data_IF_769340406971
#
_entry.id   IF_769340406971
#
_cell.length_a   1.000
_cell.length_b   1.000
_cell.length_c   1.000
_cell.angle_alpha   90.00
_cell.angle_beta   90.00
_cell.angle_gamma   90.00
#
_symmetry.space_group_name_H-M   'P 1'
#
loop_
_entity.id
_entity.type
_entity.pdbx_description
1 polymer ?
#
# COMPACT_ATOMS: atom_id res chain seq x y z
N UNK A 1 13.68 43.96 -33.93
CA UNK A 1 15.53 42.83 -34.34
C UNK A 1 15.79 42.74 -32.69
N UNK A 2 15.45 43.78 -31.73
CA UNK A 2 16.16 43.30 -30.79
C UNK A 2 15.99 42.18 -29.62
N UNK A 3 14.48 41.80 -29.97
CA UNK A 3 13.56 40.80 -29.23
C UNK A 3 14.52 39.21 -29.29
N UNK A 4 14.63 39.15 -30.74
CA UNK A 4 15.06 37.91 -30.76
C UNK A 4 16.51 37.60 -30.49
N UNK A 5 17.41 38.72 -30.28
CA UNK A 5 18.82 38.73 -29.22
C UNK A 5 18.62 38.28 -28.01
N UNK A 6 17.67 38.57 -27.23
CA UNK A 6 17.09 38.54 -25.89
C UNK A 6 16.92 37.41 -25.57
N UNK A 7 16.15 36.30 -26.32
CA UNK A 7 15.68 35.27 -26.31
C UNK A 7 16.58 34.01 -26.50
N UNK A 8 17.87 34.24 -27.27
CA UNK A 8 18.98 33.79 -27.52
C UNK A 8 19.93 33.48 -26.17
N UNK A 9 19.77 34.61 -25.64
CA UNK A 9 20.64 35.26 -24.23
C UNK A 9 19.95 34.04 -23.36
N UNK A 10 18.40 34.41 -22.89
CA UNK A 10 17.94 33.93 -21.73
C UNK A 10 18.23 31.77 -22.09
N UNK A 11 17.78 31.33 -23.27
CA UNK A 11 18.62 30.37 -23.54
C UNK A 11 19.66 29.73 -23.27
N UNK A 12 20.69 30.60 -23.29
CA UNK A 12 22.33 30.23 -23.17
C UNK A 12 22.55 29.74 -21.98
N UNK A 13 21.84 31.02 -21.09
CA UNK A 13 21.49 31.41 -19.57
C UNK A 13 21.56 30.20 -18.74
N UNK A 14 20.01 29.76 -19.25
CA UNK A 14 19.17 28.58 -18.64
C UNK A 14 20.29 26.94 -18.98
N UNK A 15 20.87 27.33 -20.69
CA UNK A 15 21.65 25.87 -20.97
C UNK A 15 23.22 25.96 -19.47
N UNK A 16 23.51 27.03 -19.37
CA UNK A 16 24.77 27.13 -18.41
C UNK A 16 24.34 26.74 -17.04
N UNK A 17 23.28 27.52 -16.81
CA UNK A 17 22.64 26.83 -15.09
C UNK A 17 22.42 25.85 -15.49
N UNK A 18 21.96 24.74 -16.30
CA UNK A 18 21.18 23.56 -16.22
C UNK A 18 22.59 22.50 -16.49
N UNK A 19 23.79 23.09 -16.77
CA UNK A 19 25.20 22.01 -16.89
C UNK A 19 25.93 22.66 -15.79
N UNK A 20 26.03 23.62 -15.02
CA UNK A 20 26.49 23.97 -14.17
C UNK A 20 25.44 23.35 -12.43
N UNK A 21 24.40 22.83 -13.11
CA UNK A 21 23.57 21.89 -12.21
C UNK A 21 23.70 20.39 -12.21
N UNK A 22 24.27 20.00 -13.43
CA UNK A 22 24.60 18.52 -13.92
C UNK A 22 25.88 18.44 -13.11
N UNK A 23 27.24 19.15 -13.33
CA UNK A 23 28.60 19.35 -12.75
C UNK A 23 28.17 19.18 -11.18
N UNK A 24 28.00 19.73 -10.75
CA UNK A 24 27.81 19.99 -9.41
C UNK A 24 26.96 18.56 -9.06
N UNK A 25 26.08 17.82 -10.03
CA UNK A 25 25.76 16.67 -9.05
C UNK A 25 26.62 15.60 -9.56
N UNK A 26 27.23 15.85 -10.60
CA UNK A 26 28.66 14.71 -11.18
C UNK A 26 29.88 14.73 -9.98
N UNK A 27 30.04 15.84 -9.20
CA UNK A 27 31.21 16.10 -8.69
C UNK A 27 30.93 15.72 -7.30
N UNK A 28 29.08 15.56 -6.90
CA UNK A 28 29.08 14.91 -5.53
C UNK A 28 29.01 13.32 -5.73
N UNK A 29 28.18 12.99 -6.83
CA UNK A 29 28.94 11.46 -7.41
C UNK A 29 30.02 11.00 -7.74
N UNK A 30 30.99 11.70 -7.62
CA UNK A 30 32.72 11.34 -7.82
C UNK A 30 32.97 11.08 -6.09
N UNK A 31 32.28 12.48 -5.02
CA UNK A 31 33.35 12.34 -3.95
C UNK A 31 32.41 10.75 -3.48
N UNK A 32 31.28 10.72 -3.71
CA UNK A 32 30.30 9.54 -3.03
C UNK A 32 31.10 8.24 -3.37
N UNK A 33 31.66 8.19 -4.84
CA UNK A 33 32.27 6.89 -5.29
C UNK A 33 34.05 6.65 -4.57
N UNK A 34 34.58 8.21 -4.62
CA UNK A 34 35.99 7.91 -3.81
C UNK A 34 35.72 7.66 -2.59
N UNK A 35 34.71 7.66 -1.84
CA UNK A 35 34.04 7.06 -0.25
C UNK A 35 33.77 6.16 -0.25
N UNK A 36 33.30 5.49 -1.19
CA UNK A 36 33.27 3.82 -1.23
C UNK A 36 34.11 2.81 -1.69
N UNK A 37 35.58 3.47 -2.54
CA UNK A 37 36.50 2.86 -2.70
C UNK A 37 37.68 2.76 -1.65
N UNK A 38 37.36 3.85 -0.39
CA UNK A 38 38.49 3.94 0.50
C UNK A 38 37.68 3.23 2.15
N UNK A 39 36.24 2.90 1.80
CA UNK A 39 35.76 1.93 2.89
C UNK A 39 36.73 1.52 4.16
N UNK A 40 36.93 1.83 5.13
CA UNK A 40 37.73 1.05 6.14
C UNK A 40 37.25 -0.14 6.25
N UNK A 41 37.66 -0.82 7.10
CA UNK A 41 37.00 -2.29 7.38
C UNK A 41 35.97 -1.85 9.00
N UNK A 42 36.29 -1.01 9.78
CA UNK A 42 35.45 -0.45 10.38
C UNK A 42 34.07 -0.09 10.21
N UNK A 43 34.00 0.47 8.97
CA UNK A 43 32.79 0.90 8.17
C UNK A 43 32.04 -0.47 7.45
N UNK A 44 32.87 -1.44 7.25
CA UNK A 44 32.77 -2.23 6.37
C UNK A 44 31.63 -2.84 7.87
N UNK A 45 32.57 -3.49 8.83
CA UNK A 45 32.00 -4.11 9.65
C UNK A 45 30.52 -3.47 10.02
N UNK A 46 30.14 -2.09 10.23
CA UNK A 46 29.13 -1.16 10.21
C UNK A 46 27.58 -1.30 9.31
N UNK A 47 27.96 -1.69 8.28
CA UNK A 47 27.10 -1.91 6.97
C UNK A 47 26.86 -3.33 7.24
N UNK A 48 27.47 -4.08 7.69
CA UNK A 48 27.33 -5.64 8.06
C UNK A 48 26.09 -5.87 9.04
N UNK A 49 26.53 -4.93 10.50
CA UNK A 49 25.34 -4.53 11.74
C UNK A 49 24.37 -4.36 11.23
N UNK A 50 24.44 -3.13 10.26
CA UNK A 50 23.19 -2.55 10.23
C UNK A 50 22.48 -3.65 9.14
N UNK A 51 22.49 -3.84 7.81
CA UNK A 51 22.36 -5.41 7.90
C UNK A 51 21.54 -6.68 8.51
N UNK A 52 22.61 -6.56 9.01
CA UNK A 52 21.84 -8.26 10.10
C UNK A 52 20.98 -7.91 10.56
N UNK A 53 20.75 -6.20 11.55
CA UNK A 53 20.08 -5.72 12.24
C UNK A 53 18.51 -5.16 11.34
N UNK A 54 18.26 -4.61 10.56
CA UNK A 54 17.44 -5.03 9.23
C UNK A 54 16.44 -6.18 9.34
N UNK A 55 17.48 -6.95 9.06
CA UNK A 55 17.01 -8.52 8.16
C UNK A 55 16.18 -9.09 9.70
N UNK A 56 17.09 -9.08 10.69
CA UNK A 56 16.34 -9.13 12.01
C UNK A 56 15.18 -8.76 12.47
N UNK A 57 15.14 -7.14 12.66
CA UNK A 57 13.45 -6.26 12.53
C UNK A 57 12.47 -7.02 11.71
N UNK A 58 12.86 -7.17 10.19
CA UNK A 58 12.38 -7.88 9.10
C UNK A 58 11.54 -8.81 9.37
N UNK A 59 12.38 -9.65 9.88
CA UNK A 59 12.24 -11.09 10.69
C UNK A 59 10.88 -10.87 11.72
N UNK A 60 11.00 -10.33 12.58
CA UNK A 60 10.81 -10.30 13.32
C UNK A 60 9.18 -9.42 13.65
N UNK A 61 8.95 -8.75 12.50
CA UNK A 61 7.93 -7.89 12.26
C UNK A 61 6.77 -9.02 11.35
N UNK A 62 7.59 -9.47 10.37
CA UNK A 62 6.65 -10.83 9.98
C UNK A 62 6.07 -11.79 10.77
N UNK A 63 6.98 -12.50 12.01
CA UNK A 63 6.82 -13.07 12.86
C UNK A 63 5.08 -12.53 13.64
N UNK A 64 5.87 -11.34 14.10
CA UNK A 64 4.27 -10.82 14.75
C UNK A 64 3.27 -10.59 13.98
N UNK A 65 3.23 -10.59 12.78
CA UNK A 65 2.14 -10.37 11.92
C UNK A 65 1.14 -11.50 11.91
N UNK A 66 2.42 -12.92 11.34
CA UNK A 66 1.93 -14.44 11.65
C UNK A 66 1.39 -14.44 12.61
N UNK A 67 1.80 -14.18 13.72
CA UNK A 67 0.99 -14.12 15.31
C UNK A 67 -0.48 -14.04 15.23
N UNK A 68 -0.35 -12.29 14.76
CA UNK A 68 -1.40 -11.73 14.55
C UNK A 68 -2.62 -12.58 13.65
N UNK A 69 -2.05 -13.50 12.76
CA UNK A 69 -3.16 -14.36 11.57
C UNK A 69 -3.14 -13.56 10.39
N UNK A 70 -2.23 -12.68 10.62
CA UNK A 70 -1.92 -12.40 8.73
C UNK A 70 -1.13 -13.52 7.87
N UNK A 71 -1.74 -13.09 6.77
CA UNK A 71 -0.94 -14.26 6.01
C UNK A 71 -1.60 -15.45 5.55
N UNK A 72 -3.06 -15.63 5.99
CA UNK A 72 -3.71 -16.57 5.71
C UNK A 72 -5.45 -15.73 5.43
N UNK A 73 -6.40 -15.98 4.61
CA UNK A 73 -7.44 -15.39 4.20
C UNK A 73 -8.39 -16.18 4.90
N UNK A 74 -9.42 -15.36 6.18
CA UNK A 74 -9.62 -16.12 7.02
C UNK A 74 -11.52 -15.39 6.91
N UNK A 75 -12.27 -16.08 7.15
CA UNK A 75 -13.49 -15.51 6.95
C UNK A 75 -14.16 -15.28 8.71
N UNK A 76 -14.85 -13.96 8.81
CA UNK A 76 -15.23 -13.79 9.82
C UNK A 76 -17.17 -13.85 9.62
N UNK A 77 -17.52 -14.40 10.99
CA UNK A 77 -18.84 -14.66 11.14
C UNK A 77 -19.20 -13.72 11.74
N UNK A 78 -18.61 -12.74 12.61
CA UNK A 78 -19.23 -11.76 13.89
C UNK A 78 -18.96 -10.23 13.13
N UNK A 79 -19.68 -9.44 13.62
CA UNK A 79 -19.04 -7.77 13.29
C UNK A 79 -18.17 -7.53 14.52
N UNK A 80 -18.03 -8.14 15.50
CA UNK A 80 -17.08 -8.24 16.47
C UNK A 80 -15.54 -8.73 16.34
N UNK A 81 -15.48 -9.88 15.47
CA UNK A 81 -14.47 -10.22 15.23
C UNK A 81 -14.12 -9.43 14.03
N UNK A 82 -14.46 -8.49 13.58
CA UNK A 82 -13.69 -7.73 12.64
C UNK A 82 -13.29 -6.11 13.00
N UNK A 83 -14.05 -5.95 13.75
CA UNK A 83 -13.59 -4.93 14.79
C UNK A 83 -12.35 -4.96 15.64
N UNK A 84 -12.00 -6.11 16.28
CA UNK A 84 -11.27 -6.82 17.10
C UNK A 84 -9.70 -6.83 15.69
N UNK A 85 -10.60 -7.38 14.31
CA UNK A 85 -9.21 -7.85 13.81
C UNK A 85 -8.73 -6.88 13.09
N UNK A 86 -9.40 -5.70 13.04
CA UNK A 86 -9.30 -4.21 12.43
C UNK A 86 -8.00 -3.64 13.57
N UNK A 87 -8.60 -3.76 14.86
CA UNK A 87 -7.54 -3.34 15.88
C UNK A 87 -5.97 -3.70 15.82
N UNK A 88 -6.18 -5.25 15.51
CA UNK A 88 -4.93 -5.96 15.81
C UNK A 88 -4.00 -5.78 14.67
N UNK A 89 -4.73 -4.93 13.37
CA UNK A 89 -4.04 -4.70 12.24
C UNK A 89 -3.46 -3.48 11.76
N UNK A 90 -2.40 -3.19 12.49
CA UNK A 90 -1.89 -1.91 12.75
C UNK A 90 -1.25 -1.47 11.03
N UNK A 91 -0.98 -2.25 10.20
CA UNK A 91 -0.28 -2.64 8.82
C UNK A 91 -1.13 -2.31 7.90
N UNK A 92 -2.27 -2.69 8.10
CA UNK A 92 -3.37 -2.48 6.37
C UNK A 92 -4.28 -3.81 6.94
N UNK A 93 -5.26 -3.40 6.75
CA UNK A 93 -6.83 -4.42 6.70
C UNK A 93 -7.53 -4.55 5.35
N UNK A 94 -7.95 -5.56 4.89
CA UNK A 94 -8.75 -5.65 3.90
C UNK A 94 -9.81 -6.81 4.20
N UNK A 95 -11.02 -5.83 4.03
CA UNK A 95 -11.82 -6.82 4.25
C UNK A 95 -13.05 -7.33 3.07
N UNK A 96 -13.58 -8.43 2.80
CA UNK A 96 -14.69 -8.58 1.76
C UNK A 96 -15.34 -8.81 1.94
N UNK A 97 -16.85 -7.84 1.92
CA UNK A 97 -17.86 -8.18 1.73
C UNK A 97 -18.84 -9.10 0.49
N UNK A 98 -18.97 -10.15 1.09
CA UNK A 98 -19.23 -11.23 -0.16
C UNK A 98 -20.53 -11.63 0.15
N UNK A 99 -21.41 -12.10 -1.03
CA UNK A 99 -22.89 -12.45 -0.87
C UNK A 99 -23.02 -14.07 -1.70
N UNK A 100 -23.26 -15.04 -0.97
CA UNK A 100 -22.91 -16.44 -1.98
C UNK A 100 -23.70 -16.41 -2.90
N UNK A 101 -25.00 -16.01 -3.27
CA UNK A 101 -25.43 -15.99 -4.56
C UNK A 101 -25.20 -14.96 -5.74
N UNK A 102 -23.64 -14.35 -5.64
CA UNK A 102 -23.20 -13.31 -6.68
C UNK A 102 -21.86 -13.94 -7.05
N UNK A 103 -21.83 -14.59 -8.59
CA UNK A 103 -20.99 -15.26 -8.76
C UNK A 103 -19.06 -14.13 -9.05
N UNK A 104 -19.73 -12.95 -9.60
CA UNK A 104 -18.28 -11.87 -8.78
C UNK A 104 -17.54 -12.14 -7.67
N UNK A 105 -18.31 -12.42 -6.59
CA UNK A 105 -17.75 -13.00 -4.95
C UNK A 105 -16.65 -14.16 -5.13
N UNK A 106 -16.91 -14.94 -5.86
CA UNK A 106 -15.98 -15.70 -6.31
C UNK A 106 -14.69 -15.58 -6.87
N UNK A 107 -14.55 -14.94 -7.61
CA UNK A 107 -13.91 -14.53 -8.49
C UNK A 107 -12.58 -13.60 -7.34
N UNK A 108 -12.84 -12.80 -6.53
CA UNK A 108 -12.35 -11.76 -5.78
C UNK A 108 -11.87 -12.84 -4.50
N UNK A 109 -12.78 -13.59 -4.05
CA UNK A 109 -12.24 -14.77 -2.78
C UNK A 109 -10.84 -15.71 -3.32
N UNK A 110 -10.75 -15.98 -5.03
CA UNK A 110 -9.66 -16.62 -4.85
C UNK A 110 -8.40 -15.75 -5.25
N UNK A 111 -8.41 -14.77 -6.02
CA UNK A 111 -7.34 -13.76 -5.99
C UNK A 111 -6.82 -13.08 -4.51
N UNK A 112 -7.88 -12.90 -3.26
CA UNK A 112 -7.31 -12.50 -2.19
C UNK A 112 -6.66 -14.06 -1.52
N UNK A 113 -7.14 -15.10 -1.77
CA UNK A 113 -6.97 -16.59 -1.47
C UNK A 113 -5.69 -16.87 -1.65
N UNK A 114 -5.15 -16.04 -3.28
CA UNK A 114 -3.45 -16.23 -3.59
C UNK A 114 -2.96 -15.14 -2.99
N UNK A 115 -3.18 -13.87 -2.66
CA UNK A 115 -2.82 -12.44 -2.05
C UNK A 115 -2.47 -12.36 -0.57
N UNK A 116 -3.17 -13.35 0.35
CA UNK A 116 -2.97 -13.26 1.23
C UNK A 116 -2.06 -14.06 1.97
N UNK A 117 -1.14 -15.41 1.44
CA UNK A 117 0.02 -14.98 1.62
C UNK A 117 1.32 -14.80 1.29
N UNK A 118 1.50 -13.98 0.39
CA UNK A 118 2.35 -12.97 -0.32
C UNK A 118 2.77 -11.93 0.42
N UNK A 119 1.79 -11.36 1.15
CA UNK A 119 0.87 -9.79 1.60
C UNK A 119 1.03 -9.90 3.24
N UNK A 120 1.90 -10.66 4.16
CA UNK A 120 1.99 -11.12 5.26
C UNK A 120 1.55 -9.11 6.44
N UNK A 121 2.11 -8.24 5.56
CA UNK A 121 1.87 -7.00 5.76
C UNK A 121 0.06 -6.55 6.24
N UNK A 122 -0.37 -7.00 5.24
CA UNK A 122 -1.69 -7.29 4.95
C UNK A 122 -3.04 -8.80 5.62
N UNK A 123 -3.78 -7.97 6.68
CA UNK A 123 -4.28 -8.69 7.12
C UNK A 123 -5.88 -8.87 6.14
N UNK A 124 -6.14 -9.97 5.09
CA UNK A 124 -7.63 -10.02 4.45
C UNK A 124 -8.09 -10.90 5.40
N UNK A 125 -9.71 -10.44 5.23
CA UNK A 125 -10.75 -11.43 5.90
C UNK A 125 -11.52 -11.53 5.05
N UNK A 126 -12.59 -12.11 4.61
CA UNK A 126 -14.05 -11.74 4.08
C UNK A 126 -15.14 -12.00 5.15
N UNK A 127 -16.34 -11.21 4.75
CA UNK A 127 -17.45 -11.24 5.82
C UNK A 127 -18.92 -11.23 4.80
N UNK A 128 -19.78 -12.00 5.26
CA UNK A 128 -21.11 -12.60 4.25
C UNK A 128 -21.99 -10.84 5.30
N UNK A 129 -22.26 -10.22 3.88
CA UNK A 129 -23.28 -9.22 4.31
C UNK A 129 -24.82 -9.58 4.69
N UNK A 130 -25.07 -10.23 4.42
CA UNK A 130 -26.41 -10.90 4.93
C UNK A 130 -26.36 -11.02 6.21
N UNK A 131 -25.26 -11.75 6.78
CA UNK A 131 -25.26 -11.88 7.97
C UNK A 131 -24.48 -10.80 9.18
N UNK A 132 -24.13 -10.13 8.74
CA UNK A 132 -23.59 -8.42 9.16
C UNK A 132 -24.59 -7.24 8.58
N UNK A 133 -25.46 -7.06 8.62
CA UNK A 133 -26.25 -6.03 8.15
C UNK A 133 -26.09 -4.90 9.07
N UNK A 134 -25.30 -4.90 9.97
CA UNK A 134 -24.95 -3.13 10.62
C UNK A 134 -23.69 -3.25 9.85
N UNK A 135 -22.96 -3.93 9.94
CA UNK A 135 -21.67 -3.13 9.44
C UNK A 135 -21.95 -2.57 7.68
N UNK A 136 -22.72 -3.76 6.93
CA UNK A 136 -23.08 -2.81 5.57
C UNK A 136 -23.82 -1.61 5.84
N UNK A 137 -24.73 -1.70 6.73
CA UNK A 137 -25.42 -0.33 6.75
C UNK A 137 -24.93 0.79 6.88
N UNK A 138 -23.86 0.43 8.07
CA UNK A 138 -22.62 1.55 8.63
C UNK A 138 -21.89 1.89 7.18
N UNK A 139 -21.37 1.34 6.47
CA UNK A 139 -20.13 1.02 5.55
C UNK A 139 -20.90 1.79 4.66
N UNK A 140 -22.32 1.96 4.35
CA UNK A 140 -23.13 1.84 3.31
C UNK A 140 -22.83 1.05 1.67
N UNK A 141 -22.61 -0.13 2.18
CA UNK A 141 -22.25 -1.41 1.28
C UNK A 141 -24.14 -1.59 0.36
N UNK A 142 -24.17 -0.96 -0.90
CA UNK A 142 -24.65 -0.68 -1.54
C UNK A 142 -24.66 -2.02 -3.03
N UNK A 143 -23.62 -2.31 -3.58
CA UNK A 143 -23.03 -3.05 -4.21
C UNK A 143 -22.65 -4.00 -3.82
N UNK A 144 -22.26 -5.73 -4.15
CA UNK A 144 -21.55 -6.67 -4.07
C UNK A 144 -20.97 -7.07 -4.98
N UNK A 145 -19.68 -7.23 -5.24
CA UNK A 145 -18.66 -7.53 -4.07
C UNK A 145 -17.95 -6.07 -3.99
N UNK A 146 -17.67 -5.88 -2.73
CA UNK A 146 -17.22 -4.65 -2.24
C UNK A 146 -15.78 -4.81 -1.70
N UNK A 147 -14.69 -4.42 -1.30
CA UNK A 147 -13.73 -4.26 -0.97
C UNK A 147 -13.60 -3.09 0.49
N UNK A 148 -13.23 -3.62 1.31
CA UNK A 148 -12.71 -2.33 1.88
C UNK A 148 -11.16 -2.18 2.42
N UNK A 149 -10.62 -1.60 2.18
CA UNK A 149 -9.20 -1.35 2.72
C UNK A 149 -9.49 -0.35 4.09
N UNK A 150 -8.65 -0.70 5.13
CA UNK A 150 -8.45 0.27 6.12
C UNK A 150 -6.75 0.05 6.44
N UNK A 151 -5.96 1.49 6.30
CA UNK A 151 -4.62 1.75 6.36
C UNK A 151 -4.93 2.85 7.93
N UNK A 152 -3.28 2.17 8.48
CA UNK A 152 -2.88 2.99 9.42
C UNK A 152 -3.86 3.31 10.77
N UNK A 153 -5.04 2.88 10.98
CA UNK A 153 -6.16 2.25 12.34
C UNK A 153 -6.99 3.82 11.68
N UNK A 154 -6.69 5.00 10.86
CA UNK A 154 -7.92 5.63 10.23
C UNK A 154 -8.66 5.26 9.73
N UNK A 155 -9.48 4.01 10.01
CA UNK A 155 -10.67 3.66 9.79
C UNK A 155 -11.84 4.33 10.45
N UNK A 156 -12.55 4.89 10.61
CA UNK A 156 -13.50 5.63 11.35
C UNK A 156 -14.66 4.69 11.32
N UNK A 157 -14.51 3.14 11.94
CA UNK A 157 -15.32 2.72 11.87
C UNK A 157 -15.91 3.10 13.83
N UNK A 158 -16.49 3.61 14.27
CA UNK A 158 -16.78 4.01 15.57
C UNK A 158 -17.28 2.65 15.97
N UNK A 159 -16.39 1.86 17.10
CA UNK A 159 -16.55 0.51 17.49
C UNK A 159 -18.21 0.72 18.58
N UNK A 160 -18.91 0.15 18.92
CA UNK A 160 -19.93 0.34 19.54
C UNK A 160 -20.12 0.81 20.86
N UNK A 161 -20.49 1.59 21.88
CA UNK A 161 -19.90 2.29 23.02
C UNK A 161 -19.59 1.31 24.89
N UNK A 162 -19.76 0.59 24.27
CA UNK A 162 -19.04 -1.08 25.47
C UNK A 162 -17.68 -1.07 25.49
N UNK A 163 -16.99 -0.13 25.02
CA UNK A 163 -15.70 -0.48 25.07
C UNK A 163 -14.70 0.87 25.77
N UNK A 164 -14.66 1.20 26.82
CA UNK A 164 -14.12 2.65 27.27
C UNK A 164 -12.57 2.94 26.88
N UNK A 165 -12.50 3.84 26.44
CA UNK A 165 -10.90 5.15 25.93
C UNK A 165 -11.19 5.84 25.07
N UNK A 166 -10.61 6.90 25.21
CA UNK A 166 -10.96 8.58 25.13
C UNK A 166 -10.50 8.38 23.97
N UNK A 167 -11.38 9.64 23.03
CA UNK A 167 -11.88 10.31 22.04
C UNK A 167 -10.37 10.85 21.42
N UNK A 168 -9.82 10.13 20.89
CA UNK A 168 -9.00 11.55 20.36
C UNK A 168 -9.23 11.95 19.06
N UNK A 169 -9.62 13.46 18.71
CA UNK A 169 -10.00 13.98 17.65
C UNK A 169 -9.31 13.60 16.44
N UNK A 170 -10.23 14.02 15.32
CA UNK A 170 -9.95 13.82 13.82
C UNK A 170 -11.39 13.72 12.74
N UNK A 171 -11.83 14.79 13.02
CA UNK A 171 -12.90 14.68 12.38
C UNK A 171 -12.70 14.29 10.76
N UNK A 172 -13.00 13.68 9.77
CA UNK A 172 -12.89 13.35 8.20
C UNK A 172 -14.45 13.35 7.44
N UNK A 173 -15.59 13.30 7.63
CA UNK A 173 -16.35 13.35 6.21
C UNK A 173 -15.76 14.18 5.50
N UNK A 174 -15.07 13.05 4.56
CA UNK A 174 -14.44 13.86 3.50
C UNK A 174 -14.95 12.92 2.17
N UNK A 175 -16.18 13.64 1.85
CA UNK A 175 -16.18 13.37 0.36
C UNK A 175 -15.16 14.08 -0.41
N UNK A 176 -14.33 13.84 -0.80
CA UNK A 176 -13.36 14.41 -1.98
C UNK A 176 -13.90 14.39 -3.07
N UNK A 177 -14.39 14.96 -3.54
CA UNK A 177 -14.94 15.34 -5.22
C UNK A 177 -14.19 14.64 -6.42
N UNK A 178 -13.26 14.68 -5.54
CA UNK A 178 -11.98 14.20 -6.97
C UNK A 178 -10.94 13.53 -7.19
N UNK A 179 -11.12 12.40 -5.99
CA UNK A 179 -10.14 11.28 -6.04
C UNK A 179 -10.42 9.78 -5.51
N UNK A 180 -12.14 10.01 -6.32
CA UNK A 180 -12.24 8.41 -5.94
C UNK A 180 -11.96 7.79 -7.46
N UNK A 181 -10.70 7.19 -7.57
CA UNK A 181 -10.25 5.98 -8.24
C UNK A 181 -10.85 4.92 -7.47
N UNK A 182 -11.96 4.68 -7.39
CA UNK A 182 -12.30 3.42 -7.41
C UNK A 182 -11.72 2.84 -9.00
N UNK A 183 -10.69 1.61 -8.83
CA UNK A 183 -10.45 0.91 -9.74
C UNK A 183 -11.32 0.08 -9.72
N UNK A 184 -12.32 0.06 -9.91
CA UNK A 184 -13.37 -0.66 -10.62
C UNK A 184 -12.36 -1.33 -11.62
N UNK A 185 -12.24 -2.62 -11.41
CA UNK A 185 -11.23 -3.36 -12.74
C UNK A 185 -12.44 -3.71 -13.69
N UNK A 186 -12.46 -2.99 -14.63
CA UNK A 186 -13.62 -2.98 -15.99
C UNK A 186 -12.63 -3.03 -17.18
N UNK A 187 -12.19 -3.78 -17.86
CA UNK A 187 -11.69 -4.25 -19.07
C UNK A 187 -10.49 -3.32 -19.66
N UNK A 188 -10.23 -4.37 -20.86
CA UNK A 188 -9.03 -3.83 -21.75
C UNK A 188 -7.44 -4.33 -21.52
N UNK A 189 -6.89 -5.09 -21.90
CA UNK A 189 -6.88 -5.65 -23.36
C UNK A 189 -6.33 -6.66 -23.04
N UNK A 190 -6.79 -7.67 -23.54
CA UNK A 190 -6.02 -9.33 -24.20
C UNK A 190 -4.98 -8.64 -25.82
N UNK A 191 -4.09 -8.68 -25.50
CA UNK A 191 -3.32 -8.80 -26.46
C UNK A 191 -1.97 -9.63 -26.19
N UNK A 192 -1.99 -11.03 -26.33
CA UNK A 192 -1.21 -11.64 -27.23
C UNK A 192 0.07 -11.44 -27.36
N UNK A 193 0.84 -11.76 -26.70
CA UNK A 193 2.43 -12.25 -26.88
C UNK A 193 2.22 -13.68 -27.28
N UNK A 194 2.41 -13.95 -28.52
CA UNK A 194 3.33 -15.14 -29.28
C UNK A 194 4.50 -14.97 -29.37
N UNK A 195 5.23 -15.06 -28.63
CA UNK A 195 6.56 -15.01 -29.05
C UNK A 195 7.00 -16.92 -28.73
N UNK A 196 6.99 -17.81 -29.68
CA UNK A 196 7.44 -19.06 -29.14
C UNK A 196 8.32 -19.31 -30.80
N UNK A 197 9.62 -18.57 -30.65
CA UNK A 197 10.47 -18.98 -31.88
C UNK A 197 10.29 -20.63 -31.50
N UNK A 198 10.19 -22.08 -32.43
CA UNK A 198 11.10 -22.74 -32.67
C UNK A 198 10.94 -23.49 -34.04
N UNK A 199 12.21 -24.22 -34.60
CA UNK A 199 12.73 -24.56 -36.04
C UNK A 199 11.65 -24.48 -37.29
#
# INVERSE_FOLDING_TARGET
MAQSAKQGTTQKILEAQLMKAAQALEDTMDEQLHRLDNLSEDDLEQIRQRRLKQMKEESLKRSEWLAAGHGVYSELSNERDFFDACKKSTSGFVCHFYRSSTFRCKIVDKHLSLLAPKHVECRMTKIDAEKSPFLAQRLNIVVIPTLILIKDGQGDIAVPPDSDKPKSSGVLVGLDSKRKEVKTIRDKHTEQEEDDDSD
#
